data_IF_563018781683
#
_entry.id   IF_563018781683
#
_cell.length_a   1.000
_cell.length_b   1.000
_cell.length_c   1.000
_cell.angle_alpha   90.00
_cell.angle_beta   90.00
_cell.angle_gamma   90.00
#
_symmetry.space_group_name_H-M   'P 1'
#
loop_
_entity.id
_entity.type
_entity.pdbx_description
1 polymer ?
#
# COMPACT_ATOMS: atom_id res chain seq x y z
N UNK A 1 2.79 6.13 15.71
CA UNK A 1 3.83 6.57 15.71
C UNK A 1 4.07 7.02 14.14
N UNK A 2 4.75 7.26 13.69
CA UNK A 2 5.40 7.65 12.13
C UNK A 2 7.38 7.09 12.33
N UNK A 3 7.59 6.25 11.31
CA UNK A 3 9.21 5.67 11.00
C UNK A 3 9.10 6.23 10.19
N UNK A 4 10.53 6.56 9.67
CA UNK A 4 11.39 6.59 8.47
C UNK A 4 12.19 5.13 8.15
N UNK A 5 11.55 4.73 6.95
CA UNK A 5 11.70 3.29 6.31
C UNK A 5 13.15 3.72 5.27
N UNK A 6 14.32 2.97 5.14
CA UNK A 6 14.89 3.24 3.75
C UNK A 6 13.68 2.26 2.70
N UNK A 7 14.45 3.33 1.24
CA UNK A 7 13.94 2.24 0.10
C UNK A 7 14.22 1.15 -0.12
N UNK A 8 13.13 0.00 0.02
CA UNK A 8 13.57 -1.25 -0.87
C UNK A 8 13.36 -1.02 -2.17
N UNK A 9 14.26 -1.31 -2.94
CA UNK A 9 13.53 -1.18 -4.59
C UNK A 9 12.87 -2.66 -4.94
N UNK A 10 11.86 -2.21 -5.55
CA UNK A 10 11.11 -3.61 -5.70
C UNK A 10 12.03 -4.75 -6.99
N UNK A 11 11.79 -5.93 -6.86
CA UNK A 11 12.05 -6.72 -7.68
C UNK A 11 11.99 -6.13 -9.27
N UNK A 12 10.83 -5.69 -9.86
CA UNK A 12 10.40 -5.38 -11.16
C UNK A 12 9.29 -4.36 -10.65
N UNK A 13 8.82 -3.75 -11.90
CA UNK A 13 7.90 -2.88 -11.86
C UNK A 13 6.48 -3.36 -11.44
N UNK A 14 5.52 -2.71 -10.80
CA UNK A 14 4.64 -3.32 -10.23
C UNK A 14 2.91 -2.55 -11.00
N UNK A 15 3.14 -1.73 -10.55
CA UNK A 15 2.42 0.09 -10.99
C UNK A 15 2.62 0.60 -12.50
N UNK A 16 1.34 0.50 -13.43
CA UNK A 16 1.39 1.18 -14.63
C UNK A 16 1.78 2.67 -14.54
N UNK A 17 1.74 3.55 -13.17
CA UNK A 17 2.70 4.58 -12.99
C UNK A 17 4.07 4.16 -11.87
N UNK A 18 5.47 4.16 -12.49
CA UNK A 18 6.40 3.86 -11.85
C UNK A 18 6.71 4.55 -10.91
N UNK A 19 5.91 5.70 -10.71
CA UNK A 19 5.69 6.27 -9.08
C UNK A 19 5.27 5.69 -7.77
N UNK A 20 4.31 4.87 -8.23
CA UNK A 20 2.97 4.13 -7.50
C UNK A 20 4.10 2.79 -6.83
N UNK A 21 5.02 2.80 -7.24
CA UNK A 21 6.16 1.25 -6.62
C UNK A 21 6.33 2.24 -5.63
N UNK A 22 7.13 3.31 -5.37
CA UNK A 22 7.36 3.66 -3.68
C UNK A 22 6.47 3.25 -2.87
N UNK A 23 4.95 3.33 -2.91
CA UNK A 23 3.79 3.08 -1.80
C UNK A 23 4.14 1.14 -1.87
N UNK A 24 4.18 0.80 -2.59
CA UNK A 24 4.28 -0.23 -2.64
C UNK A 24 5.40 -0.68 -1.73
N UNK A 25 6.91 -0.53 -2.13
CA UNK A 25 8.46 -0.49 -1.16
C UNK A 25 8.10 0.00 -0.12
N UNK A 26 7.50 1.44 0.07
CA UNK A 26 7.36 1.70 1.51
C UNK A 26 6.50 0.65 2.55
N UNK A 27 5.48 0.47 2.47
CA UNK A 27 4.75 -0.66 2.88
C UNK A 27 5.39 -1.68 3.50
N UNK A 28 5.91 -2.28 2.60
CA UNK A 28 7.41 -3.23 2.50
C UNK A 28 7.75 -3.29 3.50
N UNK A 29 8.84 -2.57 3.43
CA UNK A 29 9.79 -1.79 4.21
C UNK A 29 9.43 -1.33 5.66
N UNK A 30 8.33 -1.16 5.94
CA UNK A 30 7.16 -0.50 7.19
C UNK A 30 6.82 -1.74 7.13
N UNK A 31 6.61 -3.00 6.80
CA UNK A 31 5.77 -3.58 7.23
C UNK A 31 4.64 -3.54 7.60
N UNK A 32 3.75 -2.49 6.73
CA UNK A 32 2.15 -2.27 7.16
C UNK A 32 1.38 -3.01 7.20
N UNK A 33 0.36 -3.53 7.65
CA UNK A 33 -0.88 -4.20 8.01
C UNK A 33 -1.97 -3.43 6.57
N UNK A 34 -1.76 -2.61 6.39
CA UNK A 34 -2.51 -2.12 5.37
C UNK A 34 -2.22 -1.00 4.24
N UNK A 35 -2.09 -0.75 2.98
CA UNK A 35 -2.27 0.30 2.81
C UNK A 35 -3.86 1.17 2.22
N UNK A 36 -3.59 2.63 2.69
CA UNK A 36 -5.23 3.38 2.18
C UNK A 36 -4.74 4.39 1.52
N UNK A 37 -5.20 4.53 0.10
CA UNK A 37 -5.35 5.11 -1.01
C UNK A 37 -6.56 5.29 -1.71
N UNK A 38 -6.60 6.66 -2.41
CA UNK A 38 -7.36 7.24 -3.44
C UNK A 38 -7.53 6.86 -4.82
N UNK A 39 -5.85 6.11 -5.11
CA UNK A 39 -5.48 5.75 -6.30
C UNK A 39 -6.02 4.56 -7.14
N UNK A 40 -6.45 4.56 -8.01
CA UNK A 40 -7.19 3.65 -8.88
C UNK A 40 -5.99 2.71 -9.18
N UNK A 41 -4.84 3.20 -9.60
CA UNK A 41 -3.79 2.53 -10.18
C UNK A 41 -2.94 1.58 -9.08
N UNK A 42 -3.10 1.85 -7.77
CA UNK A 42 -3.09 0.77 -6.37
C UNK A 42 -4.13 0.21 -6.43
N UNK A 43 -5.56 0.53 -6.19
CA UNK A 43 -6.60 -0.17 -5.88
C UNK A 43 -7.04 -0.98 -6.82
N UNK A 44 -6.33 -1.24 -7.76
CA UNK A 44 -6.76 -2.65 -8.78
C UNK A 44 -5.67 -3.66 -8.45
N UNK A 45 -5.25 -3.48 -7.30
CA UNK A 45 -4.11 -4.19 -7.47
C UNK A 45 -4.70 -5.28 -6.06
N UNK A 46 -5.83 -5.14 -5.33
CA UNK A 46 -6.26 -5.25 -4.20
C UNK A 46 -5.42 -5.65 -3.14
N UNK A 47 -4.04 -6.23 -3.14
CA UNK A 47 -3.38 -7.13 -2.71
C UNK A 47 -2.19 -7.01 -2.88
N UNK A 48 -0.75 -6.30 -1.78
CA UNK A 48 0.30 -6.43 -2.28
C UNK A 48 1.32 -7.46 -1.74
N UNK A 49 1.78 -8.33 -1.91
CA UNK A 49 2.39 -9.65 -1.18
C UNK A 49 1.63 -9.54 0.17
N UNK A 50 0.20 -9.57 0.23
CA UNK A 50 -0.24 -10.17 1.66
C UNK A 50 -0.85 -8.63 2.31
N UNK A 51 -0.19 -7.17 1.89
CA UNK A 51 -0.30 -6.37 2.57
C UNK A 51 -1.63 -5.94 1.77
N UNK A 52 -3.38 -5.90 2.59
CA UNK A 52 -4.40 -5.46 1.89
C UNK A 52 -4.63 -4.44 1.27
N UNK A 53 -4.93 -3.46 0.27
CA UNK A 53 -4.92 -2.40 -0.44
C UNK A 53 -6.08 -1.84 -0.33
N UNK A 54 -6.31 -0.77 0.10
CA UNK A 54 -8.08 -0.05 0.16
C UNK A 54 -7.90 1.17 0.05
N UNK A 55 -9.50 1.55 -0.54
CA UNK A 55 -9.89 2.62 -0.49
C UNK A 55 -9.87 3.33 1.55
N UNK A 56 -9.85 4.78 1.64
CA UNK A 56 -9.97 5.47 2.98
C UNK A 56 -11.37 4.84 3.99
N UNK A 57 -12.68 4.89 2.27
CA UNK A 57 -14.19 4.22 2.84
C UNK A 57 -13.58 3.09 3.15
N UNK A 58 -13.33 1.75 3.04
CA UNK A 58 -13.22 0.59 3.33
C UNK A 58 -12.52 0.40 4.42
N UNK A 59 -11.07 1.31 4.43
CA UNK A 59 -10.24 1.50 5.48
C UNK A 59 -11.47 1.56 7.16
N UNK A 60 -12.28 3.14 6.80
CA UNK A 60 -12.86 3.22 7.96
C UNK A 60 -13.90 2.13 8.55
N UNK A 61 -14.59 1.46 7.07
CA UNK A 61 -15.70 0.15 8.09
C UNK A 61 -14.39 -1.28 8.09
N UNK A 62 -13.41 -1.25 7.86
CA UNK A 62 -12.70 -2.18 8.61
C UNK A 62 -12.47 -1.61 9.99
N UNK A 63 -12.28 -0.42 10.10
CA UNK A 63 -11.69 0.42 11.53
C UNK A 63 -13.07 0.06 12.30
N UNK A 64 -14.41 0.09 11.82
CA UNK A 64 -15.77 -0.38 12.87
C UNK A 64 -16.14 -1.61 12.96
N UNK A 65 -15.42 -2.18 11.93
CA UNK A 65 -15.84 -3.90 12.64
C UNK A 65 -14.87 -4.15 13.80
N UNK A 66 -13.92 -3.68 14.63
CA UNK A 66 -13.03 -3.75 15.66
C UNK A 66 -14.12 -3.31 16.54
#
# INVERSE_FOLDING_TARGET
MCEFVERQPLPARVCRDKNDDVVLATALAGKADVIVTGDDDLLVLKRFRGIPIVSPRQFLELLNAQ
#
